data_IF_690486376851
#
_entry.id   IF_690486376851
#
_cell.length_a   1.000
_cell.length_b   1.000
_cell.length_c   1.000
_cell.angle_alpha   90.00
_cell.angle_beta   90.00
_cell.angle_gamma   90.00
#
_symmetry.space_group_name_H-M   'P 1'
#
loop_
_entity.id
_entity.type
_entity.pdbx_description
1 polymer ?
#
# COMPACT_ATOMS: atom_id res chain seq x y z
N UNK A 1 48.57 10.13 -19.18
CA UNK A 1 49.82 10.25 -18.10
C UNK A 1 49.12 10.28 -16.68
N UNK A 2 49.40 9.11 -16.58
CA UNK A 2 49.23 9.00 -15.05
C UNK A 2 49.10 10.25 -13.75
N UNK A 3 48.01 10.29 -12.72
CA UNK A 3 48.71 11.59 -11.84
C UNK A 3 49.71 10.73 -10.85
N UNK A 4 50.33 11.52 -10.16
CA UNK A 4 51.31 11.14 -9.02
C UNK A 4 50.01 10.68 -8.13
N UNK A 5 49.09 10.95 -7.34
CA UNK A 5 48.03 10.76 -6.61
C UNK A 5 47.24 9.12 -7.39
N UNK A 6 47.46 8.77 -8.78
CA UNK A 6 47.21 7.12 -8.80
C UNK A 6 47.89 6.26 -8.35
N UNK A 7 49.59 7.28 -8.56
CA UNK A 7 50.43 6.26 -8.17
C UNK A 7 50.89 5.50 -6.91
N UNK A 8 50.19 7.13 -6.03
CA UNK A 8 50.65 6.48 -4.92
C UNK A 8 49.44 5.92 -4.40
N UNK A 9 48.46 5.44 -4.99
CA UNK A 9 47.05 5.09 -4.48
C UNK A 9 47.29 3.70 -4.78
N UNK A 10 47.42 3.45 -5.75
CA UNK A 10 48.39 1.95 -6.25
C UNK A 10 49.14 0.97 -5.72
N UNK A 11 50.18 1.67 -5.45
CA UNK A 11 51.57 1.85 -4.60
C UNK A 11 50.59 1.10 -3.06
N UNK A 12 49.84 2.18 -2.60
CA UNK A 12 49.29 1.36 -0.71
C UNK A 12 48.44 0.49 -1.30
N UNK A 13 47.32 0.19 -2.08
CA UNK A 13 46.79 -0.64 -2.36
C UNK A 13 47.14 -2.27 -2.59
N UNK A 14 48.32 -2.26 -3.25
CA UNK A 14 49.60 -3.04 -3.34
C UNK A 14 49.91 -3.46 -1.94
N UNK A 15 49.80 -2.63 -1.23
CA UNK A 15 50.54 -2.85 0.34
C UNK A 15 51.99 -2.26 0.31
N UNK A 16 52.49 -1.57 0.21
CA UNK A 16 53.68 -0.52 0.09
C UNK A 16 53.93 0.19 0.92
N UNK A 17 54.41 0.46 1.41
CA UNK A 17 54.78 1.37 2.44
C UNK A 17 55.20 3.04 1.84
N UNK A 18 54.15 4.14 2.24
CA UNK A 18 54.75 5.54 2.10
C UNK A 18 54.47 5.88 3.45
N UNK A 19 55.33 6.46 3.40
CA UNK A 19 55.31 7.48 5.25
C UNK A 19 55.14 8.66 5.03
N UNK A 20 55.01 9.28 3.80
CA UNK A 20 53.91 10.83 3.61
C UNK A 20 52.86 10.52 3.75
N UNK A 21 52.67 11.81 4.63
CA UNK A 21 50.74 12.68 5.09
C UNK A 21 49.79 12.08 4.24
N UNK A 22 49.78 12.10 2.66
CA UNK A 22 48.73 11.29 1.59
C UNK A 22 48.86 9.76 1.68
N UNK A 23 49.99 9.31 1.69
CA UNK A 23 50.10 8.08 1.72
C UNK A 23 49.34 7.14 3.77
N UNK A 24 49.57 7.83 4.22
CA UNK A 24 48.82 7.53 5.85
C UNK A 24 47.59 7.69 5.74
N UNK A 25 47.35 8.82 5.19
CA UNK A 25 45.89 9.18 4.88
C UNK A 25 45.28 7.92 4.09
N UNK A 26 45.73 7.58 2.70
CA UNK A 26 44.88 6.20 2.04
C UNK A 26 45.10 4.92 2.65
N UNK A 27 45.88 4.80 3.29
CA UNK A 27 46.28 3.66 4.38
C UNK A 27 44.95 3.27 5.13
N UNK A 28 44.52 4.48 5.89
CA UNK A 28 43.20 4.56 6.82
C UNK A 28 42.30 4.52 6.29
N UNK A 29 41.90 4.91 4.88
CA UNK A 29 40.80 4.56 4.23
C UNK A 29 41.04 3.56 4.09
N UNK A 30 41.45 2.91 3.18
CA UNK A 30 41.61 1.66 2.37
C UNK A 30 41.28 0.54 3.61
N UNK A 31 42.05 1.02 4.85
CA UNK A 31 41.80 -0.35 6.27
C UNK A 31 40.66 -0.05 6.68
N UNK A 32 39.99 1.10 6.06
CA UNK A 32 38.39 1.18 7.21
C UNK A 32 37.47 0.94 6.29
N UNK A 33 37.81 0.61 5.15
CA UNK A 33 36.64 -0.42 3.73
C UNK A 33 37.33 -1.75 4.02
N UNK A 34 38.13 -2.32 4.10
CA UNK A 34 38.28 -3.18 4.05
C UNK A 34 37.94 -3.85 5.19
N UNK A 35 37.24 -3.13 6.85
CA UNK A 35 36.90 -4.00 7.79
C UNK A 35 35.01 -4.50 7.74
N UNK A 36 35.06 -5.24 7.18
CA UNK A 36 33.58 -5.68 6.92
C UNK A 36 32.88 -5.07 8.39
N UNK A 37 31.57 -4.31 7.98
CA UNK A 37 30.51 -3.78 8.78
C UNK A 37 30.29 -5.20 9.97
N UNK A 38 30.66 -5.07 11.25
CA UNK A 38 30.00 -6.43 11.85
C UNK A 38 28.46 -6.06 11.65
N UNK A 39 27.71 -6.40 10.90
CA UNK A 39 26.14 -6.10 10.70
C UNK A 39 25.63 -7.21 11.80
N UNK A 40 25.50 -7.03 12.77
CA UNK A 40 24.83 -7.62 13.69
C UNK A 40 23.36 -7.45 13.91
N UNK A 41 22.35 -8.18 12.93
CA UNK A 41 21.01 -7.92 12.81
C UNK A 41 20.36 -7.67 14.09
N UNK A 42 19.52 -6.96 14.45
CA UNK A 42 19.06 -6.89 16.08
C UNK A 42 18.10 -8.00 15.97
N UNK A 43 17.79 -8.97 17.19
CA UNK A 43 16.88 -10.05 16.85
C UNK A 43 15.41 -10.21 16.17
N UNK A 44 14.66 -8.61 16.30
CA UNK A 44 13.42 -8.30 16.43
C UNK A 44 13.36 -7.74 15.30
N UNK A 45 14.88 -7.86 14.50
CA UNK A 45 14.39 -6.96 13.04
C UNK A 45 13.35 -7.26 12.22
N UNK A 46 13.28 -9.07 11.93
CA UNK A 46 11.96 -9.36 10.92
C UNK A 46 10.50 -9.05 11.59
N UNK A 47 10.22 -8.77 13.12
CA UNK A 47 9.42 -8.30 13.55
C UNK A 47 8.96 -7.19 13.14
N UNK A 48 10.07 -6.47 13.61
CA UNK A 48 9.79 -4.71 13.09
C UNK A 48 9.79 -4.79 11.57
N UNK A 49 10.22 -5.08 10.55
CA UNK A 49 10.01 -4.90 9.51
C UNK A 49 8.46 -4.73 8.69
N UNK A 50 8.27 -6.41 9.91
CA UNK A 50 6.67 -7.10 9.50
C UNK A 50 5.71 -6.12 10.34
N UNK A 51 5.49 -5.95 11.37
CA UNK A 51 4.77 -4.70 11.82
C UNK A 51 5.32 -3.27 10.81
N UNK A 52 5.83 -2.78 10.53
CA UNK A 52 5.98 -1.54 9.83
C UNK A 52 5.05 -1.85 8.02
N UNK A 53 5.45 -2.50 7.71
CA UNK A 53 4.53 -3.36 6.17
C UNK A 53 2.90 -3.34 6.85
N UNK A 54 2.46 -4.43 7.56
CA UNK A 54 1.17 -4.30 8.04
C UNK A 54 0.81 -2.92 8.50
N UNK A 55 1.11 -2.12 9.19
CA UNK A 55 0.85 -0.78 9.94
C UNK A 55 0.63 0.53 8.31
N UNK A 56 1.30 0.24 7.38
CA UNK A 56 1.30 0.63 6.06
C UNK A 56 0.16 0.21 5.08
N UNK A 57 0.03 -0.82 4.98
CA UNK A 57 -0.78 -1.45 4.73
C UNK A 57 -2.57 -0.53 5.15
N UNK A 58 -2.36 -1.25 6.88
CA UNK A 58 -3.75 -0.79 7.46
C UNK A 58 -3.87 1.27 7.37
N UNK A 59 -2.84 1.54 7.46
CA UNK A 59 -2.95 3.27 7.44
C UNK A 59 -3.85 3.67 5.85
N UNK A 60 -3.47 3.28 5.16
CA UNK A 60 -3.86 3.14 3.18
C UNK A 60 -4.97 2.84 3.25
N UNK A 61 -5.67 1.63 3.90
CA UNK A 61 -6.88 0.74 3.61
C UNK A 61 -7.73 2.03 4.44
N UNK A 62 -7.58 2.62 5.79
CA UNK A 62 -8.14 3.78 6.49
C UNK A 62 -8.84 5.08 6.00
N UNK A 63 -7.33 5.24 5.49
CA UNK A 63 -7.64 6.77 4.40
C UNK A 63 -8.49 6.50 3.35
N UNK A 64 -8.35 5.26 2.40
CA UNK A 64 -9.05 5.58 1.42
C UNK A 64 -10.88 5.31 1.56
N UNK A 65 -11.16 4.48 2.46
CA UNK A 65 -12.34 4.26 3.34
C UNK A 65 -13.08 5.50 3.89
N UNK A 66 -12.15 6.31 4.66
CA UNK A 66 -12.51 8.21 4.92
C UNK A 66 -12.89 8.95 3.76
N UNK A 67 -12.23 8.98 2.64
CA UNK A 67 -12.22 9.78 1.32
C UNK A 67 -13.66 9.08 0.96
N UNK A 68 -13.72 7.51 0.97
CA UNK A 68 -14.70 7.02 0.42
C UNK A 68 -16.06 7.52 0.90
N UNK A 69 -16.08 7.60 2.27
CA UNK A 69 -17.00 7.83 2.77
C UNK A 69 -17.31 9.20 3.19
N UNK A 70 -16.29 10.46 2.72
CA UNK A 70 -16.51 12.16 2.76
C UNK A 70 -17.21 11.75 1.38
N UNK A 71 -16.36 11.64 0.36
CA UNK A 71 -17.38 11.29 -1.62
C UNK A 71 -18.91 10.83 -1.39
N UNK A 72 -18.96 9.97 -0.75
CA UNK A 72 -20.41 9.40 -0.67
C UNK A 72 -21.32 10.37 -0.10
N UNK A 73 -21.10 11.13 1.09
CA UNK A 73 -21.38 11.92 1.96
C UNK A 73 -22.08 13.51 1.56
N UNK A 74 -21.07 13.47 0.51
CA UNK A 74 -20.93 14.83 -0.12
C UNK A 74 -21.84 14.94 -1.45
N UNK A 75 -21.63 13.62 -1.96
CA UNK A 75 -22.55 13.18 -2.94
C UNK A 75 -24.71 13.10 -2.51
N UNK A 76 -24.83 12.86 -1.47
CA UNK A 76 -26.04 12.58 -0.55
C UNK A 76 -26.12 14.10 -0.72
N UNK A 77 -25.56 14.46 0.05
CA UNK A 77 -25.75 16.37 0.69
C UNK A 77 -25.99 17.32 -0.81
N UNK A 78 -25.54 17.12 -2.17
CA UNK A 78 -25.47 17.67 -3.31
C UNK A 78 -26.95 17.09 -3.34
N UNK A 79 -27.22 15.81 -3.58
CA UNK A 79 -27.98 15.36 -4.67
C UNK A 79 -29.94 16.10 -3.77
N UNK A 80 -29.34 16.49 -1.85
CA UNK A 80 -30.82 16.67 -1.27
C UNK A 80 -30.89 17.94 -1.56
N UNK A 81 -29.98 18.98 -1.93
CA UNK A 81 -29.75 20.65 -1.94
C UNK A 81 -30.36 20.86 -3.28
N UNK A 82 -29.98 19.68 -4.68
CA UNK A 82 -30.26 20.14 -5.37
C UNK A 82 -31.54 20.06 -5.75
N UNK A 83 -31.92 18.57 -5.21
CA UNK A 83 -33.73 18.61 -5.28
C UNK A 83 -34.70 19.46 -4.63
N UNK A 84 -34.00 20.16 -3.66
CA UNK A 84 -34.66 21.49 -2.82
C UNK A 84 -34.69 22.49 -3.79
N UNK A 85 -33.55 22.97 -4.15
CA UNK A 85 -33.78 23.95 -5.05
C UNK A 85 -34.22 24.52 -6.57
N UNK A 86 -34.22 22.96 -6.83
CA UNK A 86 -34.46 22.51 -8.49
C UNK A 86 -36.61 22.67 -7.86
N UNK A 87 -37.06 22.48 -6.71
CA UNK A 87 -38.27 22.81 -6.62
C UNK A 87 -38.73 21.05 -6.64
N UNK A 88 -37.61 20.07 -6.74
CA UNK A 88 -38.48 18.72 -7.48
C UNK A 88 -39.16 18.23 -6.11
N UNK A 89 -40.95 17.82 -6.68
CA UNK A 89 -41.50 16.81 -5.88
C UNK A 89 -41.21 15.83 -6.12
N UNK A 90 -40.97 15.12 -5.43
CA UNK A 90 -40.40 13.40 -5.30
C UNK A 90 -41.93 12.91 -5.80
N UNK A 91 -42.43 12.84 -7.19
CA UNK A 91 -43.05 11.80 -7.19
C UNK A 91 -43.29 10.49 -6.71
N UNK A 92 -43.41 10.12 -5.51
CA UNK A 92 -43.56 8.41 -5.07
C UNK A 92 -44.34 7.74 -5.88
N UNK A 93 -44.70 7.98 -7.34
CA UNK A 93 -45.13 7.54 -7.86
C UNK A 93 -44.19 6.13 -8.77
N UNK A 94 -43.13 6.29 -8.80
CA UNK A 94 -41.86 5.24 -9.05
C UNK A 94 -42.05 4.54 -7.47
N UNK A 95 -42.58 4.44 -6.23
CA UNK A 95 -42.62 3.47 -5.48
C UNK A 95 -43.31 2.85 -5.00
N UNK A 96 -44.80 3.24 -6.02
CA UNK A 96 -46.19 3.21 -6.38
C UNK A 96 -46.17 2.19 -7.04
N UNK A 97 -44.85 2.10 -8.25
CA UNK A 97 -44.79 0.79 -8.57
C UNK A 97 -43.87 0.18 -8.30
N UNK A 98 -42.79 0.25 -7.30
CA UNK A 98 -42.24 -1.00 -6.34
C UNK A 98 -43.37 -1.61 -5.42
N UNK A 99 -44.25 -1.23 -4.80
CA UNK A 99 -45.32 -1.85 -3.88
C UNK A 99 -46.18 -2.58 -4.50
N UNK A 100 -46.78 -2.28 -5.69
CA UNK A 100 -47.11 -3.28 -6.37
C UNK A 100 -46.91 -4.45 -7.20
N UNK A 101 -45.50 -4.07 -7.00
CA UNK A 101 -44.57 -5.79 -7.51
C UNK A 101 -43.58 -6.14 -6.25
N UNK A 102 -44.24 -6.61 -5.00
CA UNK A 102 -43.61 -7.29 -3.78
C UNK A 102 -42.91 -8.74 -4.86
N UNK A 103 -43.39 -9.54 -5.55
CA UNK A 103 -43.34 -10.11 -5.97
C UNK A 103 -41.82 -10.09 -6.99
N UNK A 104 -41.34 -9.19 -7.69
CA UNK A 104 -40.20 -8.82 -8.21
C UNK A 104 -38.65 -8.81 -7.27
N UNK A 105 -39.74 -8.37 -6.17
CA UNK A 105 -38.28 -7.85 -5.25
C UNK A 105 -38.17 -9.12 -4.44
N UNK A 106 -38.97 -10.20 -4.13
CA UNK A 106 -38.96 -11.65 -3.61
C UNK A 106 -38.22 -12.53 -4.57
N UNK A 107 -38.85 -12.11 -5.76
CA UNK A 107 -37.75 -12.92 -6.75
C UNK A 107 -36.56 -12.53 -6.97
N UNK A 108 -36.35 -11.33 -7.09
CA UNK A 108 -34.97 -10.77 -7.09
C UNK A 108 -34.24 -11.18 -5.74
N UNK A 109 -34.58 -11.23 -4.53
CA UNK A 109 -33.97 -11.62 -3.76
C UNK A 109 -33.43 -13.39 -3.50
N UNK A 110 -34.73 -14.08 -3.98
CA UNK A 110 -34.50 -15.90 -4.34
C UNK A 110 -33.45 -15.74 -5.17
N UNK A 111 -33.38 -15.15 -6.21
CA UNK A 111 -32.42 -15.00 -7.20
C UNK A 111 -31.05 -15.15 -6.89
N UNK A 112 -30.92 -13.69 -6.16
CA UNK A 112 -29.31 -13.49 -5.83
C UNK A 112 -29.47 -14.88 -4.68
N UNK A 113 -29.85 -15.16 -3.89
CA UNK A 113 -29.74 -16.29 -3.05
C UNK A 113 -29.51 -18.17 -3.98
N UNK A 114 -30.35 -17.81 -4.52
CA UNK A 114 -29.94 -19.32 -5.70
C UNK A 114 -28.50 -19.04 -6.75
N UNK A 115 -28.15 -17.53 -6.90
CA UNK A 115 -27.19 -17.23 -7.35
C UNK A 115 -26.27 -17.82 -6.41
N UNK A 116 -26.20 -17.14 -5.05
CA UNK A 116 -25.31 -17.69 -4.02
C UNK A 116 -24.94 -19.16 -3.79
N UNK A 117 -25.83 -19.74 -4.05
CA UNK A 117 -25.87 -21.29 -3.71
C UNK A 117 -25.11 -21.93 -5.00
N UNK A 118 -25.70 -21.39 -5.82
CA UNK A 118 -24.62 -22.06 -7.48
C UNK A 118 -23.49 -21.62 -7.44
N UNK A 119 -22.48 -20.47 -6.88
CA UNK A 119 -21.16 -20.44 -7.18
C UNK A 119 -20.89 -21.25 -5.69
N UNK A 120 -21.06 -21.30 -4.48
CA UNK A 120 -21.25 -22.27 -3.79
C UNK A 120 -20.68 -23.66 -3.98
N UNK A 121 -21.76 -23.95 -4.58
CA UNK A 121 -22.24 -25.45 -5.18
C UNK A 121 -20.81 -26.00 -6.24
N UNK A 122 -20.52 -24.86 -6.72
CA UNK A 122 -19.60 -24.75 -8.53
C UNK A 122 -18.42 -24.53 -8.49
N UNK A 123 -18.04 -23.17 -8.15
CA UNK A 123 -17.05 -22.40 -7.53
C UNK A 123 -16.39 -22.82 -6.89
N UNK A 124 -16.60 -23.48 -5.72
CA UNK A 124 -15.47 -23.52 -4.66
C UNK A 124 -16.06 -24.61 -3.64
N UNK A 125 -16.06 -25.78 -4.15
CA UNK A 125 -16.52 -26.89 -3.04
C UNK A 125 -15.35 -27.06 -1.89
N UNK A 126 -14.59 -26.01 -1.99
CA UNK A 126 -13.08 -25.89 -1.08
C UNK A 126 -13.26 -24.84 0.15
N UNK A 127 -14.53 -24.50 0.55
CA UNK A 127 -14.83 -23.74 2.03
C UNK A 127 -15.74 -24.38 2.81
N UNK A 128 -15.45 -25.68 2.64
CA UNK A 128 -15.91 -26.35 4.12
C UNK A 128 -14.61 -27.63 4.12
#
# INVERSE_FOLDING_TARGET
MKTKDEELQNKIVAGGADDSADGLAYKKVFHAITVEPSFNLPFNFADTLIRQIENKEAKSTNYDMRWLAVGIFVLFLGAVIGAILSGFKPNFGAFKFWASYPGLFAFGLVFILFLQWLDKKWVNPRLT
#
